data_IF_721247724040
#
_entry.id   IF_721247724040
#
_cell.length_a   1.000
_cell.length_b   1.000
_cell.length_c   1.000
_cell.angle_alpha   90.00
_cell.angle_beta   90.00
_cell.angle_gamma   90.00
#
_symmetry.space_group_name_H-M   'P 1'
#
loop_
_entity.id
_entity.type
_entity.pdbx_description
1 polymer ?
#
# COMPACT_ATOMS: atom_id res chain seq x y z
N UNK A 1 15.10 11.43 0.60
CA UNK A 1 13.84 10.86 1.37
C UNK A 1 13.16 10.45 0.11
N UNK A 2 13.75 10.36 -1.11
CA UNK A 2 12.59 10.63 -2.27
C UNK A 2 11.78 9.56 -3.11
N UNK A 3 12.32 8.64 -2.52
CA UNK A 3 12.20 7.33 -3.25
C UNK A 3 10.55 6.59 -3.15
N UNK A 4 10.25 7.12 -2.22
CA UNK A 4 8.95 6.70 -1.79
C UNK A 4 7.60 7.47 -2.12
N UNK A 5 8.13 8.84 -2.58
CA UNK A 5 6.96 9.51 -3.65
C UNK A 5 7.25 8.82 -5.10
N UNK A 6 8.55 9.15 -5.74
CA UNK A 6 8.58 8.89 -7.07
C UNK A 6 7.79 7.10 -7.28
N UNK A 7 7.85 6.72 -6.67
CA UNK A 7 7.13 5.26 -6.91
C UNK A 7 5.37 5.43 -6.79
N UNK A 8 4.92 6.54 -6.02
CA UNK A 8 3.71 6.94 -6.21
C UNK A 8 2.86 7.60 -8.03
N UNK A 9 3.98 8.31 -8.29
CA UNK A 9 4.05 9.08 -9.62
C UNK A 9 4.90 8.07 -10.62
N UNK A 10 5.06 7.08 -10.61
CA UNK A 10 5.10 5.97 -12.26
C UNK A 10 3.89 5.87 -13.15
N UNK A 11 3.10 6.81 -12.65
CA UNK A 11 1.48 7.12 -13.76
C UNK A 11 2.33 7.59 -14.77
N UNK A 12 3.26 7.39 -16.13
CA UNK A 12 3.46 7.44 -16.88
C UNK A 12 3.65 6.17 -17.71
N UNK A 13 2.53 5.69 -17.72
CA UNK A 13 2.44 4.01 -18.16
C UNK A 13 2.16 3.64 -19.19
N UNK A 14 3.06 3.77 -20.53
CA UNK A 14 2.73 3.62 -21.87
C UNK A 14 3.35 1.88 -22.00
N UNK A 15 2.17 1.13 -21.73
CA UNK A 15 1.93 -0.14 -21.62
C UNK A 15 2.46 -1.01 -21.13
N UNK A 16 1.99 -0.64 -19.15
CA UNK A 16 3.19 -1.03 -18.14
C UNK A 16 2.44 -1.34 -17.27
N UNK A 17 2.84 -2.55 -16.36
CA UNK A 17 1.80 -3.08 -15.21
C UNK A 17 0.72 -2.22 -14.38
N UNK A 18 -0.34 -3.50 -14.12
CA UNK A 18 -1.57 -3.39 -13.34
C UNK A 18 -1.10 -2.13 -12.16
N UNK A 19 -2.37 -1.25 -12.60
CA UNK A 19 -2.61 -0.11 -10.79
C UNK A 19 -2.61 -0.96 -9.69
N UNK A 20 -1.67 0.04 -9.04
CA UNK A 20 -1.92 -0.99 -7.26
C UNK A 20 -3.52 -0.57 -6.99
N UNK A 21 -3.77 -1.60 -6.42
CA UNK A 21 -5.17 -1.97 -5.38
C UNK A 21 -4.68 -0.90 -4.45
N UNK A 22 -4.22 -0.89 -3.44
CA UNK A 22 -3.53 -0.08 -2.35
C UNK A 22 -2.39 1.27 -2.62
N UNK A 23 -3.18 2.18 -2.15
CA UNK A 23 -2.08 3.08 -2.16
C UNK A 23 -1.51 3.87 -0.80
N UNK A 24 -0.51 5.07 -0.49
CA UNK A 24 -0.39 5.47 0.83
C UNK A 24 -1.20 6.08 1.40
N UNK A 25 -2.26 7.02 0.42
CA UNK A 25 -3.34 7.77 0.67
C UNK A 25 -4.30 6.75 2.08
N UNK A 26 -4.56 5.65 1.38
CA UNK A 26 -5.42 4.39 2.36
C UNK A 26 -5.09 4.26 3.34
N UNK A 27 -3.12 3.99 3.69
CA UNK A 27 -2.98 4.00 5.00
C UNK A 27 -2.77 4.82 5.42
N UNK A 28 -2.50 5.94 5.25
CA UNK A 28 -2.76 7.27 6.26
C UNK A 28 -4.23 7.25 6.40
N UNK A 29 -5.29 7.65 5.99
CA UNK A 29 -6.78 7.42 6.18
C UNK A 29 -6.70 6.73 7.19
N UNK A 30 -6.13 5.55 7.29
CA UNK A 30 -6.27 4.23 8.41
C UNK A 30 -5.64 4.92 9.50
N UNK A 31 -4.96 5.50 9.83
CA UNK A 31 -3.51 6.56 10.67
C UNK A 31 -2.53 5.65 11.11
N UNK A 32 -2.15 5.13 9.68
CA UNK A 32 -0.74 4.35 9.36
C UNK A 32 0.28 6.42 9.46
N UNK A 33 1.14 5.70 10.18
CA UNK A 33 2.50 7.17 9.89
C UNK A 33 3.12 6.74 8.45
N UNK A 34 3.87 7.86 7.90
CA UNK A 34 4.87 7.41 6.64
C UNK A 34 5.77 6.94 7.10
N UNK A 35 6.56 6.25 6.40
CA UNK A 35 7.73 5.66 6.98
C UNK A 35 8.17 4.31 6.01
N UNK A 36 9.50 3.68 6.58
CA UNK A 36 9.71 2.46 5.61
C UNK A 36 8.47 1.06 5.80
N UNK A 37 7.66 0.67 7.16
CA UNK A 37 6.62 0.13 7.05
C UNK A 37 5.58 0.19 6.21
N UNK A 38 5.59 1.70 5.63
CA UNK A 38 4.28 1.59 4.86
C UNK A 38 4.65 1.28 3.50
N UNK A 39 5.96 1.70 2.93
CA UNK A 39 6.56 0.54 1.84
C UNK A 39 6.57 -0.24 1.69
N UNK A 40 6.86 -1.23 2.78
CA UNK A 40 6.97 -2.73 3.20
C UNK A 40 4.91 -3.19 2.90
N UNK A 41 4.37 -2.79 3.64
CA UNK A 41 2.71 -3.39 3.73
C UNK A 41 2.24 -2.85 1.88
N UNK A 42 2.52 -1.56 1.14
CA UNK A 42 2.17 -1.28 -0.29
C UNK A 42 3.01 -2.68 -1.20
N UNK A 43 4.06 -2.80 -0.85
CA UNK A 43 4.88 -3.86 -1.67
C UNK A 43 4.55 -4.69 -1.49
N UNK A 44 3.98 -5.71 -0.29
CA UNK A 44 3.26 -6.75 -0.08
C UNK A 44 1.87 -7.11 -0.83
N UNK A 45 0.85 -5.67 -0.72
CA UNK A 45 -0.08 -5.68 -1.02
C UNK A 45 -0.27 -5.91 -2.56
N UNK A 46 1.07 -5.08 -3.52
CA UNK A 46 1.00 -5.18 -4.53
C UNK A 46 1.76 -6.61 -5.43
N UNK A 47 2.79 -7.55 -4.18
CA UNK A 47 2.70 -8.83 -4.61
C UNK A 47 1.20 -9.79 -4.44
N UNK A 48 0.56 -9.50 -3.76
CA UNK A 48 -0.59 -10.50 -3.44
C UNK A 48 -1.48 -9.57 -4.71
N UNK A 49 -2.24 -8.51 -5.20
CA UNK A 49 -1.92 -8.17 -6.35
C UNK A 49 -1.88 -8.71 -7.40
N UNK A 50 -0.44 -9.15 -8.02
CA UNK A 50 0.24 -9.98 -8.65
C UNK A 50 -0.01 -11.49 -9.32
N UNK A 51 -0.44 -11.68 -7.68
CA UNK A 51 -0.51 -12.91 -7.58
C UNK A 51 -2.03 -13.41 -7.46
N UNK A 52 -2.83 -12.51 -7.75
CA UNK A 52 -4.55 -12.72 -7.77
C UNK A 52 -5.39 -12.59 -6.50
N UNK A 53 -4.72 -12.66 -5.29
CA UNK A 53 -4.76 -12.33 -3.55
C UNK A 53 -5.85 -11.50 -3.67
N UNK A 54 -5.48 -10.33 -4.15
CA UNK A 54 -6.36 -9.12 -3.90
C UNK A 54 -6.65 -8.71 -5.32
N UNK A 55 -7.57 -8.72 -5.69
CA UNK A 55 -8.41 -8.24 -7.01
C UNK A 55 -9.21 -6.85 -6.57
N UNK A 56 -9.35 -6.06 -5.88
CA UNK A 56 -10.52 -5.24 -5.06
C UNK A 56 -9.40 -4.23 -4.47
N UNK A 57 -10.17 -3.04 -4.19
CA UNK A 57 -9.13 -1.43 -3.46
C UNK A 57 -9.84 -2.05 -2.09
N UNK A 58 -11.17 -3.12 -2.05
CA UNK A 58 -11.69 -3.53 -0.37
C UNK A 58 -10.83 -4.33 -0.14
N UNK A 59 -10.80 -5.42 -1.06
CA UNK A 59 -9.37 -6.66 -0.53
C UNK A 59 -8.83 -6.21 0.09
N UNK A 60 -7.89 -5.14 -0.71
CA UNK A 60 -6.55 -4.74 0.11
C UNK A 60 -6.34 -3.75 1.14
N UNK A 61 -7.81 -2.88 1.42
CA UNK A 61 -7.73 -2.22 2.80
C UNK A 61 -8.61 -3.39 3.83
N UNK A 62 -9.16 -4.53 3.19
CA UNK A 62 -9.72 -5.17 4.28
C UNK A 62 -8.76 -6.05 4.82
N UNK A 63 -7.58 -6.59 3.93
CA UNK A 63 -6.45 -7.45 4.25
C UNK A 63 -5.19 -6.22 5.13
N UNK A 64 -5.26 -5.39 4.92
CA UNK A 64 -4.36 -3.71 5.39
C UNK A 64 -5.22 -4.37 7.13
N UNK A 65 -6.18 -3.76 7.16
CA UNK A 65 -7.24 -4.41 8.47
C UNK A 65 -7.17 -5.58 9.38
N UNK A 66 -6.30 -6.64 8.69
CA UNK A 66 -6.94 -8.05 8.72
C UNK A 66 -5.35 -8.18 9.52
N UNK A 67 -4.08 -7.75 8.72
CA UNK A 67 -2.76 -7.90 9.34
C UNK A 67 -2.20 -6.93 10.10
N UNK A 68 -2.56 -5.48 10.18
CA UNK A 68 -2.16 -4.65 10.87
C UNK A 68 -2.73 -4.64 12.65
N UNK A 69 -2.17 -5.01 13.32
CA UNK A 69 -2.73 -5.63 15.06
C UNK A 69 -2.24 -4.03 15.15
N UNK A 70 -3.38 -3.54 15.98
CA UNK A 70 -3.49 -2.50 16.57
C UNK A 70 -2.41 -1.25 16.76
N UNK A 71 -3.08 -0.49 15.33
CA UNK A 71 -2.32 0.89 15.31
C UNK A 71 -2.12 2.16 16.35
N UNK A 72 -2.36 1.91 17.32
CA UNK A 72 -2.52 2.37 19.00
C UNK A 72 -1.01 2.39 19.19
N UNK A 73 -0.31 1.46 18.96
CA UNK A 73 1.06 1.48 19.15
C UNK A 73 2.23 1.52 18.34
N UNK A 74 1.80 2.22 17.54
CA UNK A 74 3.07 2.40 16.40
C UNK A 74 2.85 4.39 17.00
N UNK A 75 3.54 4.36 17.58
CA UNK A 75 4.02 5.56 18.60
C UNK A 75 4.79 7.00 17.45
N UNK A 76 4.83 7.79 18.42
CA UNK A 76 5.90 8.92 18.13
C UNK A 76 7.24 8.05 18.90
#
# INVERSE_FOLDING_TARGET
GDWLLAEAERMNVRDEAPRPLLMGRHLLAMGMSPGPEMGEVLNEAFEKQLNGDLQTEDDAITWVKSNLPDMSNLAP
#
